data_IF_179487601464
#
_entry.id   IF_179487601464
#
_cell.length_a   1.000
_cell.length_b   1.000
_cell.length_c   1.000
_cell.angle_alpha   90.00
_cell.angle_beta   90.00
_cell.angle_gamma   90.00
#
_symmetry.space_group_name_H-M   'P 1'
#
loop_
_entity.id
_entity.type
_entity.pdbx_description
1 polymer ?
#
# COMPACT_ATOMS: atom_id res chain seq x y z
N UNK A 1 12.12 -8.07 3.74
CA UNK A 1 11.58 -9.02 3.02
C UNK A 1 11.49 -10.05 3.82
N UNK A 2 12.47 -10.64 4.68
CA UNK A 2 12.05 -12.20 4.80
C UNK A 2 11.06 -12.07 5.77
N UNK A 3 10.20 -10.64 6.98
CA UNK A 3 9.32 -10.77 7.57
C UNK A 3 8.27 -10.70 6.48
N UNK A 4 8.00 -9.95 5.53
CA UNK A 4 6.82 -9.98 4.37
C UNK A 4 6.64 -11.97 4.28
N UNK A 5 7.82 -12.67 3.58
CA UNK A 5 7.67 -13.94 3.18
C UNK A 5 7.17 -14.63 4.47
N UNK A 6 7.81 -14.50 5.64
CA UNK A 6 7.03 -15.37 7.22
C UNK A 6 5.35 -15.23 7.21
N UNK A 7 5.23 -13.92 6.57
CA UNK A 7 3.61 -13.56 6.83
C UNK A 7 2.88 -13.93 5.18
N UNK A 8 3.61 -14.43 4.29
CA UNK A 8 3.21 -15.18 3.12
C UNK A 8 2.40 -13.92 1.91
N UNK A 9 3.07 -12.52 2.39
CA UNK A 9 3.09 -11.28 1.85
C UNK A 9 3.75 -11.46 0.27
N UNK A 10 3.55 -11.52 -0.52
CA UNK A 10 4.08 -11.42 -2.07
C UNK A 10 5.43 -9.99 -1.70
N UNK A 11 6.49 -10.26 -1.97
CA UNK A 11 7.78 -9.44 -1.88
C UNK A 11 8.43 -10.04 -2.43
N UNK A 12 9.90 -8.90 -2.96
CA UNK A 12 11.05 -9.30 -3.77
C UNK A 12 11.61 -10.69 -3.58
N UNK A 13 12.52 -11.43 -3.90
CA UNK A 13 13.51 -12.28 -3.58
C UNK A 13 15.08 -11.51 -3.32
N UNK A 14 15.34 -11.54 -2.13
CA UNK A 14 16.39 -11.25 -1.49
C UNK A 14 17.52 -11.85 -2.36
N UNK A 15 18.55 -11.76 -3.19
CA UNK A 15 19.49 -12.52 -4.05
C UNK A 15 20.98 -12.14 -3.33
N UNK A 16 20.78 -11.13 -2.88
CA UNK A 16 22.27 -10.84 -1.65
C UNK A 16 22.09 -9.55 -0.89
N UNK A 17 22.53 -9.36 0.10
CA UNK A 17 22.71 -8.53 1.10
C UNK A 17 24.16 -7.82 1.45
N UNK A 18 24.93 -6.74 1.65
CA UNK A 18 25.83 -6.25 1.80
C UNK A 18 25.75 -4.84 3.28
N UNK A 19 26.50 -4.79 4.00
CA UNK A 19 26.80 -4.07 5.43
C UNK A 19 27.69 -3.37 6.03
N UNK A 20 28.16 -2.57 5.61
CA UNK A 20 29.10 -1.87 5.97
C UNK A 20 28.75 -1.21 7.65
N UNK A 21 29.74 -1.59 8.94
CA UNK A 21 29.77 -1.28 9.99
C UNK A 21 30.71 -0.57 10.54
N UNK A 22 30.91 0.46 11.17
CA UNK A 22 32.40 0.77 12.18
C UNK A 22 31.19 1.17 13.51
N UNK A 23 32.26 0.40 14.65
CA UNK A 23 31.70 0.03 15.91
C UNK A 23 30.17 -0.16 16.05
N UNK A 24 29.65 -0.79 15.45
CA UNK A 24 28.39 -1.60 15.45
C UNK A 24 26.91 -0.43 14.79
N UNK A 25 27.80 0.86 14.56
CA UNK A 25 27.16 1.63 14.05
C UNK A 25 26.70 1.45 12.41
N UNK A 26 25.93 1.32 11.58
CA UNK A 26 25.91 0.88 10.19
C UNK A 26 25.91 2.25 9.62
N UNK A 27 26.73 2.36 8.54
CA UNK A 27 27.23 2.70 7.53
C UNK A 27 26.57 3.27 6.56
N UNK A 28 26.28 1.89 5.67
CA UNK A 28 25.88 1.93 4.28
C UNK A 28 25.38 0.60 4.45
N UNK A 29 24.36 0.02 3.55
CA UNK A 29 23.93 -1.04 3.03
C UNK A 29 23.36 -0.82 1.91
N UNK A 30 23.48 -2.22 1.19
CA UNK A 30 23.03 -2.34 -0.01
C UNK A 30 22.05 -3.50 -0.15
N UNK A 31 21.24 -4.27 -0.80
CA UNK A 31 20.51 -5.27 -1.06
C UNK A 31 20.41 -5.43 -2.91
N UNK A 32 20.25 -6.13 -2.79
CA UNK A 32 20.20 -6.81 -4.62
C UNK A 32 18.71 -7.66 -4.97
N UNK A 33 17.88 -7.54 -5.22
CA UNK A 33 16.74 -8.50 -4.97
C UNK A 33 16.76 -8.78 -6.71
N UNK A 34 15.90 -9.88 -7.12
CA UNK A 34 15.59 -10.27 -8.28
C UNK A 34 14.30 -9.33 -9.03
N UNK A 35 14.27 -9.16 -9.96
CA UNK A 35 13.17 -8.20 -10.88
C UNK A 35 12.38 -9.14 -11.13
N UNK A 36 11.49 -8.30 -10.99
CA UNK A 36 9.96 -8.98 -11.54
C UNK A 36 9.91 -8.09 -12.77
N UNK A 37 9.61 -9.21 -14.06
CA UNK A 37 9.05 -8.64 -15.34
C UNK A 37 7.80 -8.30 -15.75
N UNK A 38 7.35 -7.53 -16.58
CA UNK A 38 6.20 -7.01 -16.58
C UNK A 38 5.90 -6.52 -15.68
N UNK A 39 6.09 -6.36 -14.94
CA UNK A 39 5.80 -5.51 -13.33
C UNK A 39 5.61 -3.92 -13.65
N UNK A 40 4.95 -2.96 -13.14
CA UNK A 40 4.50 -1.67 -12.64
C UNK A 40 4.31 -1.20 -11.32
N UNK A 41 4.70 -0.35 -11.01
CA UNK A 41 4.51 0.31 -9.79
C UNK A 41 2.86 0.61 -9.62
N UNK A 42 2.24 0.61 -8.86
CA UNK A 42 0.47 1.20 -8.79
C UNK A 42 0.51 2.32 -9.12
N UNK A 43 1.34 3.12 -9.03
CA UNK A 43 1.38 5.03 -9.80
C UNK A 43 1.36 4.82 -10.96
N UNK A 44 2.59 4.14 -11.43
CA UNK A 44 3.00 3.99 -13.16
C UNK A 44 2.10 3.51 -13.57
N UNK A 45 1.01 2.20 -12.83
CA UNK A 45 0.14 1.25 -13.75
C UNK A 45 -0.88 1.71 -14.03
N UNK A 46 -1.34 3.32 -12.72
CA UNK A 46 -2.52 3.76 -13.07
C UNK A 46 -2.33 4.71 -13.85
N UNK A 47 -1.19 6.17 -13.77
CA UNK A 47 -0.90 6.83 -15.10
C UNK A 47 -0.52 6.15 -17.00
N UNK A 48 -0.22 4.86 -16.82
CA UNK A 48 0.19 4.81 -18.29
C UNK A 48 -0.88 3.59 -18.85
N UNK A 49 -1.42 3.06 -17.77
CA UNK A 49 -2.20 2.02 -18.40
C UNK A 49 -3.86 2.01 -18.26
N UNK A 50 -3.81 1.69 -16.39
CA UNK A 50 -5.50 2.10 -15.85
C UNK A 50 -6.18 3.10 -16.50
N UNK A 51 -6.14 4.52 -16.66
CA UNK A 51 -6.43 5.87 -16.74
C UNK A 51 -6.93 5.45 -18.21
N UNK A 52 -6.41 5.02 -18.86
CA UNK A 52 -6.75 4.37 -20.40
C UNK A 52 -7.71 3.28 -20.93
N UNK A 53 -8.58 2.96 -19.69
CA UNK A 53 -9.11 2.06 -19.98
C UNK A 53 -10.75 2.52 -19.66
N UNK A 54 -11.98 1.58 -20.70
CA UNK A 54 -13.28 2.25 -20.06
C UNK A 54 -13.29 1.98 -18.40
N UNK A 55 -14.25 2.92 -17.99
CA UNK A 55 -14.83 3.34 -16.46
C UNK A 55 -14.94 2.29 -16.12
N UNK A 56 -15.94 1.28 -16.59
CA UNK A 56 -16.61 0.19 -15.83
C UNK A 56 -15.46 -0.74 -15.51
N UNK A 57 -14.07 -1.43 -16.86
CA UNK A 57 -12.83 -1.86 -16.44
C UNK A 57 -12.02 -1.39 -15.66
N UNK A 58 -12.24 -0.05 -15.35
CA UNK A 58 -11.50 1.03 -14.26
C UNK A 58 -11.75 0.13 -12.86
N UNK A 59 -13.09 0.79 -12.54
CA UNK A 59 -13.57 0.88 -11.29
C UNK A 59 -13.62 -0.67 -11.06
N UNK A 60 -13.91 -1.65 -11.78
CA UNK A 60 -13.85 -3.22 -11.44
C UNK A 60 -12.00 -3.36 -10.95
N UNK A 61 -11.30 -3.65 -11.43
CA UNK A 61 -9.57 -3.47 -11.22
C UNK A 61 -9.46 -3.07 -10.19
N UNK A 62 -9.89 -1.55 -9.87
CA UNK A 62 -9.36 -0.65 -8.88
C UNK A 62 -10.22 -1.44 -7.21
N UNK A 63 -11.24 -2.19 -7.87
CA UNK A 63 -12.42 -3.00 -6.42
C UNK A 63 -11.58 -4.13 -6.04
N UNK A 64 -10.98 -4.83 -6.97
CA UNK A 64 -10.47 -6.35 -7.26
C UNK A 64 -8.81 -5.88 -6.35
N UNK A 65 -8.03 -5.52 -6.89
CA UNK A 65 -6.48 -4.74 -6.27
C UNK A 65 -6.67 -4.24 -4.97
N UNK A 66 -7.95 -3.19 -4.92
CA UNK A 66 -8.36 -3.19 -3.28
C UNK A 66 -8.10 -4.31 -2.64
N UNK A 67 -9.45 -4.67 -3.04
CA UNK A 67 -9.59 -5.87 -1.52
C UNK A 67 -8.17 -6.88 -1.81
N UNK A 68 -7.73 -6.82 -2.66
CA UNK A 68 -6.21 -7.97 -2.38
C UNK A 68 -5.01 -7.58 -1.48
N UNK A 69 -4.92 -5.88 -1.83
CA UNK A 69 -4.29 -5.35 -1.22
C UNK A 69 -4.78 -4.70 0.13
N UNK A 70 -5.94 -4.87 0.49
CA UNK A 70 -6.46 -4.66 1.98
C UNK A 70 -6.53 -5.43 2.83
N UNK A 71 -7.24 -7.19 2.42
CA UNK A 71 -6.48 -7.98 2.70
C UNK A 71 -5.10 -8.24 3.46
N UNK A 72 -4.12 -7.91 2.63
CA UNK A 72 -2.69 -8.45 2.66
C UNK A 72 -2.70 -7.24 4.11
N UNK A 73 -2.84 -5.88 3.53
CA UNK A 73 -2.31 -4.79 4.92
C UNK A 73 -2.69 -4.99 6.13
N UNK A 74 -4.43 -5.80 5.89
CA UNK A 74 -4.91 -6.16 7.31
C UNK A 74 -4.30 -7.55 7.54
N UNK A 75 -3.73 -8.44 7.33
CA UNK A 75 -2.73 -9.09 7.60
C UNK A 75 -1.73 -9.05 8.54
N UNK A 76 -1.06 -8.57 7.61
CA UNK A 76 0.36 -7.58 8.17
C UNK A 76 0.42 -6.96 9.58
N UNK A 77 -0.78 -6.23 10.05
CA UNK A 77 -1.44 -5.43 10.95
C UNK A 77 -1.68 -5.98 12.05
N UNK A 78 -2.96 -7.21 11.42
CA UNK A 78 -3.17 -7.91 12.96
C UNK A 78 -1.62 -8.90 13.39
N UNK A 79 -0.29 -9.36 12.21
CA UNK A 79 0.92 -9.65 12.83
C UNK A 79 1.40 -8.83 13.44
N UNK A 80 1.18 -7.43 13.39
CA UNK A 80 1.98 -6.28 13.93
C UNK A 80 3.12 -6.30 13.47
N UNK A 81 2.92 -6.66 12.22
CA UNK A 81 4.13 -5.66 11.01
C UNK A 81 3.53 -4.19 10.38
N UNK A 82 4.43 -3.67 10.08
CA UNK A 82 3.45 -1.79 9.92
C UNK A 82 4.61 -1.56 8.55
N UNK A 83 4.54 -1.21 7.20
CA UNK A 83 5.40 -0.80 6.64
C UNK A 83 5.81 0.90 6.87
N UNK A 84 5.04 0.98 7.27
CA UNK A 84 5.58 2.99 7.24
C UNK A 84 5.68 3.57 6.12
N UNK A 85 5.77 2.97 5.08
CA UNK A 85 5.48 3.62 3.75
C UNK A 85 5.03 2.77 2.73
N UNK A 86 3.63 2.61 3.13
CA UNK A 86 2.94 1.60 1.70
C UNK A 86 2.20 2.95 1.09
N UNK A 87 2.87 3.33 -0.21
CA UNK A 87 2.63 3.98 -0.80
C UNK A 87 2.63 2.96 -2.44
N UNK A 88 1.51 3.57 -3.38
CA UNK A 88 1.74 3.15 -4.81
C UNK A 88 2.59 3.10 -5.39
N UNK A 89 3.96 3.38 -5.33
CA UNK A 89 4.91 3.37 -5.90
C UNK A 89 6.17 2.04 -5.06
N UNK A 90 5.00 1.77 -3.96
CA UNK A 90 6.16 0.45 -3.09
C UNK A 90 5.02 -0.45 -3.40
N UNK A 91 4.28 -0.99 -4.64
CA UNK A 91 3.04 -1.98 -4.55
C UNK A 91 3.43 -1.96 -6.08
N UNK A 92 4.13 -3.14 -6.40
CA UNK A 92 4.02 -3.81 -7.94
C UNK A 92 2.74 -4.18 -8.60
N UNK A 93 2.46 -4.49 -9.79
CA UNK A 93 1.31 -4.81 -10.14
C UNK A 93 1.73 -5.37 -11.64
N UNK A 94 1.13 -6.37 -12.34
CA UNK A 94 1.32 -6.69 -13.77
C UNK A 94 0.39 -5.73 -14.82
N UNK A 95 0.50 -5.74 -16.08
CA UNK A 95 0.17 -4.54 -16.69
C UNK A 95 -1.10 -4.89 -17.32
N UNK A 96 -1.90 -5.57 -16.94
CA UNK A 96 -3.27 -6.59 -16.38
C UNK A 96 -4.10 -6.04 -15.72
N UNK A 97 -3.57 -5.78 -14.57
CA UNK A 97 -3.99 -4.99 -13.12
C UNK A 97 -4.63 -6.80 -12.35
N UNK A 98 -3.70 -7.64 -12.40
CA UNK A 98 -4.46 -8.99 -11.67
C UNK A 98 -3.81 -8.33 -9.90
N UNK A 99 -4.81 -8.88 -9.58
CA UNK A 99 -4.54 -8.46 -7.92
C UNK A 99 -3.80 -9.71 -7.57
N UNK A 100 -3.83 -10.63 -8.11
CA UNK A 100 -3.10 -12.12 -7.51
C UNK A 100 -1.24 -11.49 -7.94
N UNK A 101 -1.03 -10.63 -8.14
CA UNK A 101 0.08 -10.19 -9.04
C UNK A 101 0.74 -9.21 -8.36
N UNK A 102 -0.27 -8.76 -7.21
CA UNK A 102 0.55 -7.62 -6.26
C UNK A 102 1.51 -7.91 -5.33
N UNK A 103 2.78 -7.33 -5.65
CA UNK A 103 4.00 -7.36 -4.90
C UNK A 103 4.70 -6.31 -3.75
N UNK A 104 5.04 -6.52 -2.17
CA UNK A 104 4.91 -5.53 -1.99
C UNK A 104 6.93 -4.79 -1.92
N UNK A 105 7.24 -3.64 -1.84
CA UNK A 105 8.75 -3.34 -2.42
C UNK A 105 8.72 -2.45 -1.20
N UNK A 106 10.01 -2.63 -1.04
CA UNK A 106 10.76 -1.01 -0.34
C UNK A 106 10.41 -0.49 1.17
N UNK A 107 10.63 -1.50 2.22
CA UNK A 107 10.09 -1.59 3.20
C UNK A 107 11.12 -1.39 4.56
N UNK A 108 11.73 -0.28 4.10
CA UNK A 108 13.02 -0.13 5.35
C UNK A 108 12.97 0.76 6.68
N UNK A 109 11.85 1.29 6.63
CA UNK A 109 10.95 1.53 7.93
C UNK A 109 10.15 1.13 8.69
N UNK A 110 9.97 -0.59 7.96
CA UNK A 110 9.32 -1.52 8.65
C UNK A 110 9.66 -1.72 10.25
N UNK A 111 8.44 -2.13 10.80
CA UNK A 111 8.30 -2.45 12.39
C UNK A 111 7.65 -2.85 13.31
N UNK A 112 7.89 -3.75 14.32
CA UNK A 112 7.16 -4.79 14.95
C UNK A 112 6.63 -3.48 16.04
N UNK A 113 5.50 -2.80 16.02
CA UNK A 113 5.06 -1.76 17.20
C UNK A 113 3.83 -2.92 18.02
N UNK A 114 3.98 -2.90 19.31
CA UNK A 114 3.10 -3.62 19.93
C UNK A 114 2.39 -2.81 20.91
N UNK A 115 3.03 -1.91 21.02
CA UNK A 115 2.48 -0.48 21.78
C UNK A 115 1.97 0.66 21.22
N UNK A 116 1.81 0.94 19.25
CA UNK A 116 1.28 1.94 18.84
C UNK A 116 0.88 1.51 17.20
N UNK A 117 0.36 0.11 17.23
CA UNK A 117 -0.30 -0.48 16.61
C UNK A 117 -1.69 0.37 15.74
N UNK A 118 -2.34 1.34 16.04
CA UNK A 118 -3.25 2.41 15.68
C UNK A 118 -2.52 3.11 14.68
N UNK A 119 -1.44 3.79 15.62
CA UNK A 119 -0.37 4.80 14.27
C UNK A 119 0.11 4.13 13.35
N UNK A 120 0.72 2.95 13.43
CA UNK A 120 1.35 2.17 11.78
C UNK A 120 -0.12 1.91 11.16
N UNK A 121 -0.92 1.59 11.76
CA UNK A 121 -2.26 1.78 10.73
C UNK A 121 -2.61 2.63 9.96
N UNK A 122 -2.54 4.34 10.62
CA UNK A 122 -3.20 5.12 9.78
C UNK A 122 -2.02 5.74 9.13
N UNK A 123 -0.58 5.29 9.43
CA UNK A 123 0.48 5.85 8.41
C UNK A 123 0.48 4.50 6.86
N UNK A 124 -0.13 3.45 7.18
CA UNK A 124 0.22 2.67 6.16
C UNK A 124 -1.28 3.07 5.37
N UNK A 125 -2.40 3.08 5.88
CA UNK A 125 -3.61 3.63 5.08
C UNK A 125 -3.68 4.54 4.33
N UNK A 126 -3.18 5.88 5.23
CA UNK A 126 -2.93 7.04 4.45
C UNK A 126 -2.29 7.16 3.74
N UNK A 127 -0.29 6.39 3.70
CA UNK A 127 0.10 6.34 2.22
C UNK A 127 -0.74 5.59 1.00
N UNK A 128 -1.50 4.11 0.81
CA UNK A 128 -2.23 4.06 0.22
C UNK A 128 -3.82 5.11 -0.38
N UNK A 129 -3.88 6.12 0.77
CA UNK A 129 -5.27 7.00 0.47
C UNK A 129 -5.02 8.42 -0.51
N UNK A 130 -3.32 8.12 -0.18
CA UNK A 130 -2.89 9.34 -0.62
C UNK A 130 -3.07 9.91 -2.38
N UNK A 131 -3.16 9.09 -3.19
CA UNK A 131 -3.41 8.85 -4.62
C UNK A 131 -4.86 8.80 -4.53
N UNK A 132 -5.56 7.75 -4.05
CA UNK A 132 -6.87 7.29 -4.04
C UNK A 132 -7.55 8.42 -3.73
N UNK A 133 -7.74 9.54 -2.81
CA UNK A 133 -8.27 10.56 -2.12
C UNK A 133 -8.51 11.60 -3.87
N UNK A 134 -8.15 11.26 -4.50
CA UNK A 134 -8.51 12.41 -5.71
C UNK A 134 -8.96 11.54 -7.28
N UNK A 135 -8.95 9.97 -7.41
CA UNK A 135 -9.27 9.16 -8.39
C UNK A 135 -10.99 8.83 -7.37
N UNK A 136 -11.06 8.38 -6.51
CA UNK A 136 -12.31 7.61 -6.05
C UNK A 136 -13.51 8.79 -5.02
N UNK A 137 -14.78 8.42 -5.29
CA UNK A 137 -15.28 9.00 -4.72
C UNK A 137 -15.45 8.90 -3.04
N UNK A 138 -16.02 9.68 -2.15
CA UNK A 138 -15.94 9.76 -0.95
C UNK A 138 -17.08 7.91 -0.55
N UNK A 139 -17.83 7.51 -1.47
CA UNK A 139 -18.87 6.29 -0.96
C UNK A 139 -17.62 4.98 -1.44
N UNK A 140 -16.96 5.22 -2.83
CA UNK A 140 -16.01 4.39 -2.69
C UNK A 140 -14.60 4.16 -1.72
N UNK A 141 -14.35 5.49 -1.46
CA UNK A 141 -13.31 5.39 -0.39
C UNK A 141 -13.62 4.95 1.04
N UNK A 142 -15.19 4.55 1.44
CA UNK A 142 -16.02 4.08 2.53
C UNK A 142 -15.55 2.71 2.09
N UNK A 143 -16.53 2.34 0.63
CA UNK A 143 -16.27 0.85 0.60
C UNK A 143 -14.60 0.08 0.72
N UNK A 144 -13.38 0.98 0.50
CA UNK A 144 -12.30 0.22 0.76
C UNK A 144 -12.06 0.24 2.42
N UNK A 145 -12.54 1.13 3.04
CA UNK A 145 -12.47 1.08 4.42
C UNK A 145 -13.04 0.12 5.15
N UNK A 146 -14.29 -0.25 4.71
CA UNK A 146 -15.20 -1.79 4.86
C UNK A 146 -14.08 -2.79 4.43
N UNK A 147 -13.62 -3.20 3.42
CA UNK A 147 -12.86 -4.16 3.09
C UNK A 147 -11.58 -4.18 3.89
N UNK A 148 -11.03 -3.36 4.39
CA UNK A 148 -10.05 -3.35 5.06
C UNK A 148 -10.01 -3.68 6.44
N UNK A 149 -11.33 -3.46 6.81
CA UNK A 149 -11.89 -3.58 8.29
C UNK A 149 -12.67 -5.33 8.58
N UNK A 150 -13.10 -5.59 7.52
CA UNK A 150 -14.09 -7.03 6.91
C UNK A 150 -15.05 -6.77 7.19
N UNK A 151 -16.06 -8.03 7.21
CA UNK A 151 -17.51 -8.01 6.95
C UNK A 151 -17.89 -7.35 8.25
N UNK A 152 -17.06 -7.83 9.16
CA UNK A 152 -17.99 -8.00 10.84
C UNK A 152 -17.71 -6.74 11.09
N UNK A 153 -17.37 -5.53 10.66
CA UNK A 153 -16.79 -4.37 11.07
C UNK A 153 -18.20 -3.04 11.61
N UNK A 154 -18.52 -2.60 12.30
CA UNK A 154 -19.34 -2.09 12.13
C UNK A 154 -19.37 -0.58 11.53
N UNK A 155 -20.24 0.66 10.94
CA UNK A 155 -20.27 1.48 10.82
C UNK A 155 -19.61 2.63 11.32
N UNK A 156 -19.69 2.32 12.37
CA UNK A 156 -19.31 3.57 13.08
C UNK A 156 -17.45 3.42 13.19
N UNK A 157 -17.24 2.36 13.43
CA UNK A 157 -15.39 2.11 13.40
C UNK A 157 -15.34 2.44 11.89
N UNK A 158 -15.64 1.95 10.87
CA UNK A 158 -15.46 2.55 9.78
C UNK A 158 -15.51 4.02 9.26
N UNK A 159 -16.10 4.79 10.15
CA UNK A 159 -16.03 6.19 10.06
C UNK A 159 -15.54 6.87 10.80
N UNK A 160 -15.10 6.41 12.08
CA UNK A 160 -13.64 6.59 12.89
C UNK A 160 -11.93 6.37 12.08
N UNK A 161 -12.16 5.34 11.67
CA UNK A 161 -10.81 5.39 10.93
C UNK A 161 -10.68 6.07 9.58
N UNK A 162 -11.94 6.12 8.74
CA UNK A 162 -11.48 7.07 7.82
C UNK A 162 -11.14 8.57 8.03
N UNK A 163 -12.13 9.03 8.81
CA UNK A 163 -11.90 10.18 9.71
C UNK A 163 -10.40 10.65 10.22
N UNK A 164 -9.99 9.54 10.82
CA UNK A 164 -8.17 9.39 11.40
C UNK A 164 -7.26 9.28 10.02
N UNK A 165 -7.62 8.63 8.97
CA UNK A 165 -6.98 8.36 7.73
C UNK A 165 -6.94 9.64 7.24
N UNK A 166 -8.22 10.59 7.03
CA UNK A 166 -8.14 11.66 6.57
C UNK A 166 -7.52 13.15 7.52
N UNK A 167 -7.61 12.59 8.18
CA UNK A 167 -7.35 13.93 9.47
C UNK A 167 -5.18 13.76 9.63
N UNK A 168 -4.36 12.62 9.18
CA UNK A 168 -3.80 12.06 8.69
C UNK A 168 -3.10 12.91 7.62
N UNK A 169 -3.88 12.64 6.68
CA UNK A 169 -3.72 13.25 5.47
C UNK A 169 -3.22 14.98 5.44
N UNK A 170 -4.45 15.18 6.24
CA UNK A 170 -4.63 17.11 5.95
C UNK A 170 -3.35 17.67 6.66
N UNK A 171 -2.89 16.45 7.76
CA UNK A 171 -1.61 17.53 8.95
C UNK A 171 -0.66 17.32 7.48
N UNK A 172 -0.21 16.52 6.96
CA UNK A 172 1.50 15.77 6.18
C UNK A 172 0.87 16.36 4.49
N UNK A 173 -0.25 16.46 4.30
CA UNK A 173 -0.15 16.84 2.59
C UNK A 173 -1.01 18.20 2.57
N UNK A 174 -0.64 19.05 2.33
CA UNK A 174 -1.79 20.29 1.86
C UNK A 174 -2.05 20.58 0.50
N UNK A 175 -1.10 19.81 -0.47
CA UNK A 175 -2.07 19.83 -1.76
C UNK A 175 -2.76 18.32 -2.26
N UNK A 176 -3.46 18.30 -2.64
CA UNK A 176 -4.44 17.03 -3.50
C UNK A 176 -2.90 16.37 -4.93
N UNK A 177 -3.01 14.97 -4.71
CA UNK A 177 -2.23 14.80 -6.12
C UNK A 177 -3.11 14.99 -7.37
N UNK A 178 -2.33 16.00 -8.45
CA UNK A 178 -3.05 15.91 -9.55
C UNK A 178 -2.68 14.24 -10.27
N UNK A 179 -3.92 13.79 -10.81
CA UNK A 179 -3.56 12.56 -12.13
C UNK A 179 -3.95 13.51 -13.31
N UNK A 180 -3.39 13.49 -14.27
CA UNK A 180 -3.69 13.46 -15.70
C UNK A 180 -4.84 12.40 -16.23
N UNK A 181 -6.08 12.55 -16.17
CA UNK A 181 -7.28 11.80 -16.90
C UNK A 181 -7.66 12.53 -17.91
N UNK A 182 -7.54 11.59 -18.86
CA UNK A 182 -7.95 12.06 -20.44
C UNK A 182 -9.45 12.02 -19.80
N UNK A 183 -9.85 13.57 -20.06
CA UNK A 183 -11.63 13.89 -19.81
C UNK A 183 -12.42 12.63 -20.54
#
# INVERSE_FOLDING_TARGET
YSRLQELGIPTLEVIAFAERRRLGIMLAGCIVTKGIPDTLDLDDFARSVWCHWPRARRLETARALARALLAQARHAHRNGFFHHDLKWRNILVNRVGDPDSLVWIDAPRASRMRLRERRGVITDLSGLARIAISLFSRFELMRFVHMYLGETADGGEAKRLFRQVQQHLSRRMPRPVELPFPD
#
